data_IF_157450479629
#
_entry.id   IF_157450479629
#
_cell.length_a   1.000
_cell.length_b   1.000
_cell.length_c   1.000
_cell.angle_alpha   90.00
_cell.angle_beta   90.00
_cell.angle_gamma   90.00
#
_symmetry.space_group_name_H-M   'P 1'
#
loop_
_entity.id
_entity.type
_entity.pdbx_description
1 polymer ?
#
# COMPACT_ATOMS: atom_id res chain seq x y z
N UNK A 1 9.48 20.29 -6.87
CA UNK A 1 10.14 18.50 -7.16
C UNK A 1 10.08 18.43 -8.03
N UNK A 2 11.12 16.83 -8.54
CA UNK A 2 11.59 16.76 -9.80
C UNK A 2 10.80 14.89 -9.46
N UNK A 3 10.68 14.37 -10.97
CA UNK A 3 9.76 13.42 -11.01
C UNK A 3 10.94 12.53 -10.25
N UNK A 4 11.86 12.41 -10.18
CA UNK A 4 12.57 11.55 -9.00
C UNK A 4 11.94 11.44 -7.51
N UNK A 5 11.51 12.56 -7.31
CA UNK A 5 10.85 12.96 -5.36
C UNK A 5 9.87 12.09 -5.37
N UNK A 6 8.80 12.31 -6.56
CA UNK A 6 7.80 11.34 -6.75
C UNK A 6 7.87 10.28 -6.46
N UNK A 7 8.82 9.53 -7.23
CA UNK A 7 9.04 8.17 -7.83
C UNK A 7 9.82 7.53 -5.96
N UNK A 8 10.52 7.91 -6.10
CA UNK A 8 11.18 7.70 -4.20
C UNK A 8 10.13 7.69 -3.28
N UNK A 9 9.42 8.21 -3.37
CA UNK A 9 7.92 8.24 -2.26
C UNK A 9 7.17 6.82 -2.51
N UNK A 10 6.82 6.68 -4.02
CA UNK A 10 6.33 5.46 -4.06
C UNK A 10 6.87 3.96 -3.65
N UNK A 11 8.27 4.26 -3.76
CA UNK A 11 8.96 3.27 -3.77
C UNK A 11 8.86 3.10 -2.17
N UNK A 12 9.27 4.09 -1.49
CA UNK A 12 8.94 4.22 -0.32
C UNK A 12 7.65 3.29 0.34
N UNK A 13 6.47 3.60 -0.18
CA UNK A 13 4.97 3.20 0.00
C UNK A 13 5.45 1.53 -0.19
N UNK A 14 5.90 1.58 -1.38
CA UNK A 14 5.69 0.24 -1.90
C UNK A 14 6.61 -1.09 -1.03
N UNK A 15 7.72 -0.73 -0.66
CA UNK A 15 8.56 -1.34 0.29
C UNK A 15 7.70 -1.20 2.13
N UNK A 16 7.01 -0.18 2.22
CA UNK A 16 6.54 -0.43 3.39
C UNK A 16 5.64 -1.43 3.35
N UNK A 17 4.39 -1.47 2.37
CA UNK A 17 3.18 -1.98 2.25
C UNK A 17 3.72 -3.56 1.96
N UNK A 18 5.16 -4.16 1.54
CA UNK A 18 5.38 -4.82 1.31
C UNK A 18 5.76 -5.93 3.00
N UNK A 19 6.41 -4.81 3.57
CA UNK A 19 6.63 -5.57 4.96
C UNK A 19 5.52 -4.97 5.75
N UNK A 20 4.34 -4.70 5.54
CA UNK A 20 3.19 -4.53 6.01
C UNK A 20 2.79 -6.37 6.13
N UNK A 21 3.09 -6.67 4.48
CA UNK A 21 1.98 -8.04 4.12
C UNK A 21 2.72 -9.04 4.88
N UNK A 22 4.15 -8.96 4.88
CA UNK A 22 5.02 -9.51 5.31
C UNK A 22 4.74 -10.30 6.99
N UNK A 23 4.88 -9.06 7.77
CA UNK A 23 4.57 -8.44 9.31
C UNK A 23 2.64 -9.61 9.36
N UNK A 24 1.58 -9.44 8.73
CA UNK A 24 0.74 -9.85 8.67
C UNK A 24 0.73 -11.47 8.38
N UNK A 25 1.39 -11.85 7.44
CA UNK A 25 1.58 -13.04 7.44
C UNK A 25 2.46 -13.77 8.50
N UNK A 26 3.01 -12.95 9.47
CA UNK A 26 3.95 -13.83 9.98
C UNK A 26 3.15 -13.30 11.21
N UNK A 27 1.62 -13.00 11.75
CA UNK A 27 1.05 -12.38 12.57
C UNK A 27 1.99 -11.34 13.63
N UNK A 28 3.07 -10.73 12.96
CA UNK A 28 3.82 -9.85 13.86
C UNK A 28 2.83 -8.69 14.08
N UNK A 29 1.72 -8.29 15.07
CA UNK A 29 1.10 -7.43 15.06
C UNK A 29 1.30 -5.95 15.61
N UNK A 30 2.64 -6.47 16.26
CA UNK A 30 3.06 -5.22 16.75
C UNK A 30 4.45 -4.37 15.65
N UNK A 31 4.68 -5.13 14.79
CA UNK A 31 5.05 -4.74 13.90
C UNK A 31 4.29 -3.99 12.45
N UNK A 32 3.34 -4.56 12.35
CA UNK A 32 2.45 -4.32 11.81
C UNK A 32 1.55 -2.99 12.06
N UNK A 33 1.52 -3.08 13.38
CA UNK A 33 0.99 -1.43 13.45
C UNK A 33 1.95 -0.35 13.19
N UNK A 34 3.04 -0.48 14.02
CA UNK A 34 4.46 0.09 13.56
C UNK A 34 4.26 0.54 11.96
N UNK A 35 4.78 -0.45 11.48
CA UNK A 35 4.40 -0.09 9.86
C UNK A 35 3.47 0.75 9.72
N UNK A 36 2.35 0.08 9.48
CA UNK A 36 0.65 0.89 9.55
C UNK A 36 1.17 2.40 9.72
N UNK A 37 1.69 2.81 11.03
CA UNK A 37 1.54 4.14 11.36
C UNK A 37 2.83 4.98 10.45
N UNK A 38 4.38 4.29 10.27
CA UNK A 38 4.96 4.87 8.71
C UNK A 38 4.73 5.31 7.69
N UNK A 39 3.45 4.08 7.19
CA UNK A 39 2.71 4.38 5.71
C UNK A 39 1.68 5.21 6.02
N UNK A 40 1.01 5.66 6.86
CA UNK A 40 -0.05 6.63 7.23
C UNK A 40 0.41 7.94 6.87
N UNK A 41 1.73 8.21 7.85
CA UNK A 41 2.26 9.77 8.01
C UNK A 41 3.34 9.65 6.38
N UNK A 42 3.57 8.66 5.28
CA UNK A 42 4.08 8.74 4.03
C UNK A 42 2.93 8.89 3.02
N UNK A 43 1.88 8.57 3.12
CA UNK A 43 0.88 8.93 2.59
C UNK A 43 0.54 10.12 2.58
N UNK A 44 0.16 11.00 3.64
CA UNK A 44 -0.04 12.08 4.01
C UNK A 44 0.97 12.91 3.62
N UNK A 45 2.10 12.69 3.41
CA UNK A 45 3.29 13.39 2.71
C UNK A 45 2.99 13.31 1.79
N UNK A 46 3.03 12.11 0.62
CA UNK A 46 2.34 12.66 -0.49
C UNK A 46 1.47 13.14 -0.65
N UNK A 47 0.16 12.93 -0.70
CA UNK A 47 -0.91 14.24 -0.46
C UNK A 47 -0.48 15.93 -0.33
N UNK A 48 0.46 16.17 0.39
CA UNK A 48 1.10 17.47 0.29
C UNK A 48 1.87 17.65 -0.67
N UNK A 49 2.52 16.84 -1.58
CA UNK A 49 3.50 17.10 -2.84
C UNK A 49 2.64 17.52 -4.30
N UNK A 50 3.30 18.70 -4.66
CA UNK A 50 3.03 19.12 -5.86
C UNK A 50 2.69 18.05 -7.08
N UNK A 51 1.70 17.93 -7.85
CA UNK A 51 1.57 16.63 -8.51
C UNK A 51 1.80 17.54 -10.28
N UNK A 52 3.54 17.37 -10.10
CA UNK A 52 3.95 17.73 -11.13
C UNK A 52 3.59 16.58 -12.65
N UNK A 53 3.44 16.79 -13.61
CA UNK A 53 2.96 15.71 -14.39
C UNK A 53 4.15 14.74 -14.89
N UNK A 54 4.05 13.53 -14.88
CA UNK A 54 4.92 12.53 -15.48
C UNK A 54 5.10 12.02 -16.60
N UNK A 55 6.21 11.67 -17.34
CA UNK A 55 5.24 11.41 -18.86
C UNK A 55 6.46 10.20 -19.36
N UNK A 56 6.46 9.61 -19.89
CA UNK A 56 7.75 8.35 -20.17
C UNK A 56 8.28 7.53 -19.00
N UNK A 57 9.07 7.52 -18.92
CA UNK A 57 9.44 6.24 -17.52
C UNK A 57 9.19 6.20 -16.60
N UNK A 58 9.12 7.95 -15.55
CA UNK A 58 8.81 7.96 -15.04
C UNK A 58 7.43 7.58 -14.51
N UNK A 59 6.14 7.82 -15.73
CA UNK A 59 4.81 7.37 -15.41
C UNK A 59 5.18 6.24 -15.31
N UNK A 60 5.35 5.46 -16.28
CA UNK A 60 5.68 3.86 -15.96
C UNK A 60 6.00 3.24 -14.74
N UNK A 61 7.03 3.99 -14.41
CA UNK A 61 7.49 3.13 -12.90
C UNK A 61 6.51 3.75 -11.50
N UNK A 62 5.83 4.92 -12.13
CA UNK A 62 4.92 4.83 -10.70
C UNK A 62 3.87 3.98 -10.56
N UNK A 63 2.85 3.96 -12.35
CA UNK A 63 1.95 2.48 -12.46
C UNK A 63 1.94 1.55 -11.42
N UNK A 64 3.44 0.89 -12.35
CA UNK A 64 3.75 0.12 -11.19
C UNK A 64 4.32 0.10 -9.82
N UNK A 65 4.75 0.45 -9.17
CA UNK A 65 4.69 0.47 -7.78
C UNK A 65 3.42 1.00 -7.00
N UNK A 66 2.23 1.45 -8.19
CA UNK A 66 0.97 1.25 -7.21
C UNK A 66 0.42 0.04 -7.83
N UNK A 67 0.66 -0.40 -8.94
CA UNK A 67 0.42 -2.20 -8.16
C UNK A 67 1.25 -2.81 -7.64
N UNK A 68 2.06 -2.58 -7.32
CA UNK A 68 2.35 -3.65 -6.41
C UNK A 68 2.41 -2.86 -4.74
N UNK A 69 1.76 -1.69 -4.54
CA UNK A 69 0.84 -1.30 -2.95
C UNK A 69 0.03 -2.11 -3.29
N UNK A 70 -1.50 -1.86 -4.64
CA UNK A 70 -2.58 -2.48 -4.55
C UNK A 70 -2.35 -4.07 -4.22
N UNK A 71 -1.28 -4.70 -4.56
CA UNK A 71 -1.70 -6.01 -4.38
C UNK A 71 -1.20 -6.63 -3.06
N UNK A 72 -0.31 -5.77 -2.43
CA UNK A 72 0.36 -5.83 -1.09
C UNK A 72 -1.14 -5.54 -0.12
N UNK A 73 -1.47 -4.66 -0.34
CA UNK A 73 -3.07 -4.12 0.80
C UNK A 73 -4.01 -5.40 0.65
N UNK A 74 -4.12 -5.93 -0.49
CA UNK A 74 -5.05 -7.08 -0.84
C UNK A 74 -4.17 -8.64 -0.16
N UNK A 75 -3.39 -8.96 -0.03
CA UNK A 75 -2.83 -9.68 0.66
C UNK A 75 -3.00 -9.33 2.46
N UNK A 76 -2.74 -8.19 2.92
CA UNK A 76 -2.78 -7.56 4.09
C UNK A 76 -4.13 -7.63 4.22
N UNK A 77 -5.04 -7.34 4.11
CA UNK A 77 -6.67 -7.61 3.93
C UNK A 77 -6.95 -9.27 4.20
N UNK A 78 -7.08 -9.98 3.23
CA UNK A 78 -6.82 -11.42 3.51
C UNK A 78 -6.64 -12.26 4.62
N UNK A 79 -5.33 -11.45 4.81
CA UNK A 79 -4.77 -12.02 6.32
C UNK A 79 -5.22 -11.47 7.86
N UNK A 80 -5.80 -9.74 7.47
CA UNK A 80 -6.67 -9.26 8.47
C UNK A 80 -8.32 -9.21 8.80
N UNK A 81 -8.64 -9.33 7.48
CA UNK A 81 -9.99 -9.66 7.44
C UNK A 81 -10.37 -10.87 7.95
N UNK A 82 -11.44 -10.69 9.45
CA UNK A 82 -12.56 -11.96 9.71
C UNK A 82 -13.03 -12.78 8.34
N UNK A 83 -12.73 -14.05 8.13
CA UNK A 83 -13.58 -15.21 7.34
C UNK A 83 -14.89 -14.85 7.12
N UNK A 84 -15.06 -14.28 8.09
CA UNK A 84 -16.96 -13.99 8.23
C UNK A 84 -17.51 -12.98 7.19
N UNK A 85 -16.31 -12.08 6.90
CA UNK A 85 -17.36 -11.26 5.73
C UNK A 85 -17.24 -11.64 4.08
N UNK A 86 -16.18 -12.78 3.69
CA UNK A 86 -16.07 -13.43 2.44
C UNK A 86 -17.21 -14.01 2.16
N UNK A 87 -18.38 -14.05 3.03
CA UNK A 87 -19.42 -14.72 2.49
C UNK A 87 -20.46 -13.67 1.88
N UNK A 88 -20.55 -13.97 0.58
CA UNK A 88 -21.91 -13.74 -0.41
C UNK A 88 -23.25 -13.72 0.44
N UNK A 89 -23.99 -12.99 0.84
CA UNK A 89 -25.09 -13.23 1.06
C UNK A 89 -26.10 -13.94 0.20
N UNK A 90 -25.70 -15.62 0.34
CA UNK A 90 -26.79 -16.53 -0.01
C UNK A 90 -27.24 -17.00 1.04
N UNK A 91 -28.96 -16.57 0.47
CA UNK A 91 -29.98 -16.77 1.49
C UNK A 91 -30.44 -16.08 2.87
N UNK A 92 -31.41 -15.29 2.16
CA UNK A 92 -32.71 -14.57 2.87
C UNK A 92 -33.36 -15.38 1.11
N UNK A 93 -34.07 -15.92 1.60
CA UNK A 93 -35.66 -16.79 0.77
C UNK A 93 -36.05 -16.51 1.86
#
# INVERSE_FOLDING_TARGET
MGSLEIINVYERLAGLTAQMAEAALARNWGDFETLENQCAKQVEYVKTLKKTPLTGEPLRRKIRLLKEIMAHDRNIREMTEPWQQQLPSVMRH
#
